data_IF_257402545717
#
_entry.id   IF_257402545717
#
_cell.length_a   1.000
_cell.length_b   1.000
_cell.length_c   1.000
_cell.angle_alpha   90.00
_cell.angle_beta   90.00
_cell.angle_gamma   90.00
#
_symmetry.space_group_name_H-M   'P 1'
#
loop_
_entity.id
_entity.type
_entity.pdbx_description
1 polymer ?
#
# COMPACT_ATOMS: atom_id res chain seq x y z
N UNK A 1 12.74 -31.29 3.66
CA UNK A 1 12.65 -33.04 2.46
C UNK A 1 12.75 -33.66 4.52
N UNK A 2 11.98 -34.18 4.90
CA UNK A 2 12.22 -34.83 6.27
C UNK A 2 11.24 -35.76 6.49
N UNK A 3 11.06 -36.59 5.81
CA UNK A 3 9.96 -37.51 6.24
C UNK A 3 10.61 -38.96 5.48
N UNK A 4 11.79 -38.65 4.99
CA UNK A 4 12.70 -40.54 4.30
C UNK A 4 13.86 -39.76 5.59
N UNK A 5 14.32 -38.70 6.02
CA UNK A 5 15.58 -38.71 7.23
C UNK A 5 14.65 -38.78 8.73
N UNK A 6 13.41 -38.92 8.84
CA UNK A 6 13.12 -39.11 10.15
C UNK A 6 12.00 -40.72 10.14
N UNK A 7 12.36 -41.63 8.79
CA UNK A 7 12.11 -42.60 8.88
C UNK A 7 12.73 -43.76 9.49
N UNK A 8 13.89 -43.26 9.88
CA UNK A 8 14.63 -43.93 11.15
C UNK A 8 14.61 -44.37 12.01
N UNK A 9 14.04 -43.40 12.45
CA UNK A 9 13.42 -43.16 13.75
C UNK A 9 11.73 -43.63 14.24
N UNK A 10 11.15 -44.65 13.71
CA UNK A 10 10.10 -44.91 13.67
C UNK A 10 10.01 -46.82 14.27
N UNK A 11 9.87 -46.41 15.67
CA UNK A 11 9.85 -47.56 16.62
C UNK A 11 8.51 -48.38 16.71
N UNK A 12 7.65 -48.60 15.37
CA UNK A 12 6.54 -49.77 15.20
C UNK A 12 5.69 -49.54 16.17
N UNK A 13 5.46 -48.37 17.15
CA UNK A 13 4.53 -48.70 17.98
C UNK A 13 3.16 -48.16 17.54
N UNK A 14 2.37 -48.17 16.60
CA UNK A 14 1.59 -48.02 15.78
C UNK A 14 1.68 -48.21 14.31
N UNK A 15 0.15 -47.47 13.64
CA UNK A 15 -0.16 -47.60 12.18
C UNK A 15 1.17 -46.61 11.57
N UNK A 16 2.20 -46.94 10.64
CA UNK A 16 2.91 -46.19 9.92
C UNK A 16 2.39 -44.66 9.61
N UNK A 17 1.07 -45.42 8.70
CA UNK A 17 0.61 -43.75 8.07
C UNK A 17 0.16 -42.97 9.04
N UNK A 18 -0.46 -43.17 10.22
CA UNK A 18 -0.39 -42.10 11.37
C UNK A 18 0.85 -41.38 11.48
N UNK A 19 2.00 -42.01 11.94
CA UNK A 19 2.96 -42.04 12.02
C UNK A 19 3.79 -41.04 10.67
N UNK A 20 3.69 -41.04 9.50
CA UNK A 20 3.86 -40.55 8.38
C UNK A 20 3.01 -39.49 8.66
N UNK A 21 1.84 -39.23 8.64
CA UNK A 21 1.29 -38.22 8.82
C UNK A 21 1.53 -36.97 9.50
N UNK A 22 1.91 -37.32 10.89
CA UNK A 22 2.13 -36.28 11.98
C UNK A 22 3.26 -35.92 11.24
N UNK A 23 4.71 -36.23 11.11
CA UNK A 23 5.51 -35.92 10.54
C UNK A 23 5.76 -35.17 9.25
N UNK A 24 4.75 -35.10 8.65
CA UNK A 24 4.45 -34.22 7.52
C UNK A 24 3.67 -33.50 7.92
N UNK A 25 2.57 -33.04 8.58
CA UNK A 25 2.32 -32.31 9.08
C UNK A 25 2.78 -30.65 9.87
N UNK A 26 3.73 -31.62 10.65
CA UNK A 26 4.65 -30.95 11.66
C UNK A 26 5.79 -30.52 10.60
N UNK A 27 6.09 -31.14 9.48
CA UNK A 27 7.26 -29.94 8.60
C UNK A 27 6.73 -29.25 7.98
N UNK A 28 5.37 -29.16 7.65
CA UNK A 28 4.50 -28.31 6.48
C UNK A 28 4.47 -27.17 7.75
N UNK A 29 3.78 -27.06 8.78
CA UNK A 29 3.37 -26.18 9.53
C UNK A 29 4.80 -25.75 9.94
N UNK A 30 6.08 -26.27 10.08
CA UNK A 30 7.33 -25.63 10.54
C UNK A 30 8.26 -24.91 8.93
N UNK A 31 7.98 -25.31 8.49
CA UNK A 31 7.78 -24.88 7.19
C UNK A 31 7.04 -23.06 6.98
N UNK A 32 5.76 -22.88 6.88
CA UNK A 32 4.81 -22.54 7.23
C UNK A 32 5.16 -21.36 7.97
N UNK A 33 5.73 -21.64 8.89
CA UNK A 33 6.47 -20.76 10.60
C UNK A 33 7.61 -19.83 9.70
N UNK A 34 8.02 -20.59 9.53
CA UNK A 34 9.67 -20.00 8.84
C UNK A 34 9.42 -19.15 8.02
N UNK A 35 8.24 -19.54 6.84
CA UNK A 35 8.08 -18.27 5.98
C UNK A 35 7.21 -17.11 6.42
N UNK A 36 6.57 -17.48 7.72
CA UNK A 36 5.63 -16.36 8.00
C UNK A 36 6.88 -15.17 8.91
N UNK A 37 7.77 -15.98 9.90
CA UNK A 37 9.26 -15.45 10.27
C UNK A 37 9.60 -14.62 9.23
N UNK A 38 10.28 -14.76 8.37
CA UNK A 38 11.07 -14.35 6.84
C UNK A 38 10.04 -13.07 6.56
N UNK A 39 8.53 -13.50 6.06
CA UNK A 39 7.90 -12.30 5.78
C UNK A 39 7.53 -10.80 6.76
N UNK A 40 7.60 -11.48 7.97
CA UNK A 40 7.68 -10.43 9.13
C UNK A 40 8.82 -9.56 9.42
N UNK A 41 9.56 -10.46 9.19
CA UNK A 41 11.01 -9.43 9.31
C UNK A 41 11.46 -8.61 8.17
N UNK A 42 11.08 -9.12 6.78
CA UNK A 42 10.59 -8.56 5.89
C UNK A 42 9.66 -7.23 5.89
N UNK A 43 8.99 -7.46 6.18
CA UNK A 43 8.04 -6.13 6.56
C UNK A 43 8.40 -5.36 7.95
N UNK A 44 8.68 -6.02 8.89
CA UNK A 44 9.66 -5.06 9.96
C UNK A 44 10.99 -4.24 9.81
N UNK A 45 11.37 -4.63 8.50
CA UNK A 45 12.91 -4.01 7.92
C UNK A 45 12.61 -2.59 6.96
N UNK A 46 11.09 -3.05 6.07
CA UNK A 46 10.83 -2.15 5.43
C UNK A 46 10.35 -1.58 6.06
N UNK A 47 9.76 -1.20 7.43
CA UNK A 47 8.95 -0.17 8.18
C UNK A 47 10.51 0.40 8.57
N UNK A 48 11.43 0.01 9.19
CA UNK A 48 12.84 0.92 9.49
C UNK A 48 13.23 2.05 8.58
N UNK A 49 13.03 1.32 7.22
CA UNK A 49 13.77 1.92 6.19
C UNK A 49 12.54 3.17 5.55
N UNK A 50 11.69 2.73 5.75
CA UNK A 50 10.41 3.70 5.32
C UNK A 50 10.44 4.65 6.13
N UNK A 51 10.89 4.42 7.64
CA UNK A 51 10.77 5.76 8.84
C UNK A 51 11.54 6.75 8.13
N UNK A 52 12.99 6.52 8.05
CA UNK A 52 13.73 7.98 7.31
C UNK A 52 13.85 8.26 5.84
N UNK A 53 13.28 7.29 4.96
CA UNK A 53 12.51 7.76 3.68
C UNK A 53 11.40 8.86 3.93
N UNK A 54 10.57 8.31 4.68
CA UNK A 54 9.13 9.46 5.28
C UNK A 54 9.21 10.83 5.30
N UNK A 55 10.43 10.78 6.79
CA UNK A 55 10.85 11.93 6.72
C UNK A 55 11.49 13.00 6.03
N UNK A 56 12.04 12.09 4.76
CA UNK A 56 12.69 13.33 3.69
C UNK A 56 11.70 13.58 3.25
N UNK A 57 11.09 12.42 2.33
CA UNK A 57 9.66 12.57 1.63
C UNK A 57 8.81 13.93 2.08
N UNK A 58 8.59 14.11 3.53
CA UNK A 58 7.61 15.09 4.01
C UNK A 58 8.46 16.23 3.85
N UNK A 59 9.60 16.39 4.09
CA UNK A 59 9.97 17.56 4.33
C UNK A 59 10.25 18.15 2.75
N UNK A 60 10.94 17.10 1.21
CA UNK A 60 10.60 17.47 0.11
C UNK A 60 9.09 17.90 -0.41
N UNK A 61 8.03 17.51 0.15
CA UNK A 61 6.49 17.62 -0.29
C UNK A 61 6.26 19.01 0.04
N UNK A 62 6.52 19.22 1.34
CA UNK A 62 6.50 20.78 2.53
C UNK A 62 6.93 21.87 1.21
N UNK A 63 8.62 21.41 0.73
CA UNK A 63 9.02 22.63 -0.17
C UNK A 63 8.52 22.30 -1.25
N UNK A 64 7.91 21.75 -1.78
CA UNK A 64 6.79 21.68 -3.36
C UNK A 64 6.06 21.95 -3.12
N UNK A 65 5.18 22.00 -1.97
CA UNK A 65 4.11 22.59 -1.28
C UNK A 65 4.02 23.68 -1.61
N UNK A 66 5.24 24.96 -1.00
CA UNK A 66 5.53 25.88 -0.94
C UNK A 66 6.00 27.04 -2.55
N UNK A 67 5.99 26.00 -3.51
CA UNK A 67 6.74 26.23 -4.84
C UNK A 67 5.08 26.24 -5.67
N UNK A 68 3.98 26.00 -5.51
CA UNK A 68 2.61 26.42 -6.03
C UNK A 68 2.39 27.52 -6.34
N UNK A 69 1.52 28.03 -7.32
CA UNK A 69 1.66 29.61 -7.37
C UNK A 69 -0.17 29.54 -6.44
N UNK A 70 -0.83 28.83 -5.82
CA UNK A 70 -1.82 28.75 -4.67
C UNK A 70 -1.49 27.92 -3.99
N UNK A 71 -2.57 28.15 -2.81
CA UNK A 71 -2.77 26.71 -1.94
C UNK A 71 -3.23 25.62 -2.36
N UNK A 72 -2.87 24.31 -1.99
CA UNK A 72 -3.37 23.12 -2.80
C UNK A 72 -4.97 23.20 -2.14
N UNK A 73 -5.52 23.84 -1.01
CA UNK A 73 -6.63 23.61 -0.75
C UNK A 73 -7.84 24.21 -2.02
N UNK A 74 -7.13 25.22 -2.27
CA UNK A 74 -7.83 25.99 -3.68
C UNK A 74 -8.12 25.26 -4.80
N UNK A 75 -6.89 24.64 -5.38
CA UNK A 75 -6.76 23.72 -6.70
C UNK A 75 -7.55 22.03 -5.70
N UNK A 76 -7.62 21.98 -5.44
CA UNK A 76 -8.55 20.68 -4.59
C UNK A 76 -10.57 20.82 -4.67
N UNK A 77 -10.70 22.59 -4.13
CA UNK A 77 -12.05 22.60 -4.49
C UNK A 77 -12.75 23.27 -5.84
N UNK A 78 -11.39 23.12 -6.80
CA UNK A 78 -11.81 23.16 -8.34
C UNK A 78 -12.07 21.53 -8.97
N UNK A 79 -11.54 20.39 -8.41
CA UNK A 79 -12.28 19.64 -8.09
C UNK A 79 -13.49 19.34 -8.05
N UNK A 80 -14.58 18.53 -8.85
CA UNK A 80 -16.23 17.61 -8.11
C UNK A 80 -15.80 17.24 -6.34
N UNK A 81 -16.38 16.86 -6.21
CA UNK A 81 -16.68 16.49 -4.70
C UNK A 81 -16.40 15.02 -4.83
N UNK A 82 -16.63 14.27 -5.87
CA UNK A 82 -16.75 12.94 -6.20
C UNK A 82 -15.36 12.51 -6.85
N UNK A 83 -14.21 13.39 -7.49
CA UNK A 83 -13.27 13.17 -7.34
C UNK A 83 -12.14 13.67 -6.45
N UNK A 84 -12.04 14.64 -6.04
CA UNK A 84 -11.79 14.90 -5.13
C UNK A 84 -11.24 14.07 -3.69
N UNK A 85 -12.38 13.64 -3.56
CA UNK A 85 -12.51 12.17 -2.44
C UNK A 85 -11.82 11.42 -2.53
N UNK A 86 -11.75 10.89 -3.81
CA UNK A 86 -11.12 10.00 -4.84
C UNK A 86 -9.48 10.36 -4.80
N UNK A 87 -8.99 11.63 -4.94
CA UNK A 87 -7.67 11.85 -4.97
C UNK A 87 -7.35 11.68 -3.49
N UNK A 88 -8.01 12.56 -2.63
CA UNK A 88 -7.34 12.24 -0.96
C UNK A 88 -7.27 11.03 -0.71
N UNK A 89 -8.26 9.98 -0.74
CA UNK A 89 -8.39 8.76 -0.14
C UNK A 89 -7.46 7.98 -0.90
N UNK A 90 -7.03 8.27 -1.81
CA UNK A 90 -5.95 7.46 -2.77
C UNK A 90 -4.49 7.81 -2.47
N UNK A 91 -4.47 9.17 -2.21
CA UNK A 91 -2.69 9.98 -2.58
C UNK A 91 -2.84 10.79 -0.91
N UNK A 92 -3.55 10.80 -0.27
CA UNK A 92 -3.19 11.40 1.17
C UNK A 92 -3.49 10.27 2.71
N UNK A 93 -4.54 9.58 2.13
CA UNK A 93 -4.84 8.43 3.35
C UNK A 93 -4.00 7.36 2.98
N UNK A 94 -3.66 7.44 1.19
CA UNK A 94 -3.44 5.75 1.08
C UNK A 94 -3.99 4.30 0.68
N UNK A 95 -5.19 4.56 0.39
CA UNK A 95 -6.37 3.58 0.59
C UNK A 95 -6.34 2.91 -1.09
N UNK A 96 -6.25 1.80 -0.98
CA UNK A 96 -6.52 1.27 -2.43
C UNK A 96 -7.87 1.07 -3.34
N UNK A 97 -7.53 0.97 -4.62
CA UNK A 97 -8.66 1.12 -5.34
C UNK A 97 -9.85 -0.12 -4.68
N UNK A 98 -9.54 -1.04 -4.35
CA UNK A 98 -10.75 -1.57 -3.65
C UNK A 98 -11.89 -1.05 -2.58
N UNK A 99 -10.41 -0.55 -1.62
CA UNK A 99 -10.60 0.34 -0.28
C UNK A 99 -11.75 1.32 -0.59
N UNK A 100 -11.08 1.92 -1.43
CA UNK A 100 -11.96 3.11 -1.96
C UNK A 100 -13.18 2.69 -2.75
N UNK A 101 -13.57 2.31 -3.08
CA UNK A 101 -14.76 1.34 -3.71
C UNK A 101 -16.17 1.22 -2.95
N UNK A 102 -15.58 0.57 -1.76
CA UNK A 102 -16.07 0.03 -0.25
C UNK A 102 -16.69 1.34 0.08
N UNK A 103 -15.78 1.90 0.64
CA UNK A 103 -15.73 3.45 1.25
C UNK A 103 -16.76 4.11 0.68
N UNK A 104 -16.41 4.46 -0.54
CA UNK A 104 -17.71 5.13 -1.71
C UNK A 104 -18.56 4.72 -1.98
N UNK A 105 -18.89 3.51 -1.80
CA UNK A 105 -20.16 2.44 -1.89
C UNK A 105 -20.03 2.60 -3.62
N UNK A 106 -18.85 3.07 -4.44
CA UNK A 106 -19.08 2.86 -5.91
C UNK A 106 -18.04 1.96 -6.50
N UNK A 107 -18.66 1.50 -8.12
CA UNK A 107 -17.73 0.53 -8.33
C UNK A 107 -16.61 0.93 -8.62
N UNK A 108 -15.51 -0.52 -8.97
CA UNK A 108 -14.26 -0.44 -9.15
C UNK A 108 -13.82 -0.17 -9.86
N UNK A 109 -14.60 0.45 -11.26
CA UNK A 109 -14.45 0.74 -12.28
C UNK A 109 -14.48 2.50 -12.48
N UNK A 110 -15.60 2.96 -11.85
CA UNK A 110 -15.98 4.04 -11.26
C UNK A 110 -15.26 4.92 -10.55
N UNK A 111 -13.91 4.23 -9.47
CA UNK A 111 -13.15 4.74 -8.77
C UNK A 111 -11.83 5.35 -9.51
N UNK A 112 -11.79 4.17 -10.57
CA UNK A 112 -10.43 4.62 -11.22
C UNK A 112 -10.72 5.58 -12.11
N UNK A 113 -11.90 5.57 -12.29
CA UNK A 113 -12.54 6.95 -13.78
C UNK A 113 -12.48 8.32 -12.60
N UNK A 114 -12.89 8.48 -11.42
CA UNK A 114 -12.62 9.36 -10.44
C UNK A 114 -11.38 9.62 -10.03
N UNK A 115 -10.61 8.99 -10.23
CA UNK A 115 -9.17 9.01 -9.66
C UNK A 115 -7.67 9.50 -10.52
N UNK A 116 -8.11 9.07 -11.66
CA UNK A 116 -7.60 9.09 -13.03
C UNK A 116 -8.11 11.01 -13.70
N UNK A 117 -9.28 11.30 -13.67
CA UNK A 117 -9.71 12.19 -14.08
C UNK A 117 -9.60 13.65 -12.89
N UNK A 118 -9.70 13.36 -11.69
CA UNK A 118 -9.34 14.14 -10.46
C UNK A 118 -8.12 14.09 -10.62
N UNK A 119 -7.12 13.35 -10.16
CA UNK A 119 -5.46 13.56 -10.92
C UNK A 119 -5.23 14.64 -12.32
N UNK A 120 -5.76 14.14 -13.10
CA UNK A 120 -5.36 14.82 -14.45
C UNK A 120 -6.26 16.16 -14.38
N UNK A 121 -7.00 16.65 -13.50
CA UNK A 121 -7.12 18.10 -13.75
C UNK A 121 -6.93 18.98 -12.84
N UNK A 122 -6.43 18.21 -11.66
CA UNK A 122 -5.25 18.81 -10.78
C UNK A 122 -3.94 19.24 -10.94
N UNK A 123 -3.44 18.39 -12.05
CA UNK A 123 -2.28 18.91 -12.75
C UNK A 123 -2.52 20.06 -13.64
N UNK A 124 -3.19 19.82 -14.64
CA UNK A 124 -4.06 20.80 -15.37
C UNK A 124 -3.97 22.18 -14.76
N UNK A 125 -4.35 22.70 -13.80
CA UNK A 125 -4.92 23.24 -12.83
C UNK A 125 -3.08 24.06 -12.56
N UNK A 126 -2.52 22.98 -12.02
CA UNK A 126 -1.50 23.89 -11.67
C UNK A 126 -0.16 23.78 -12.42
N UNK A 127 -0.14 23.62 -13.22
CA UNK A 127 0.56 23.71 -14.90
C UNK A 127 -0.16 24.83 -15.29
N UNK A 128 -1.23 25.38 -15.54
CA UNK A 128 -2.16 26.74 -16.08
C UNK A 128 -1.39 27.52 -15.16
N UNK A 129 -1.72 27.33 -14.15
CA UNK A 129 -0.95 28.80 -12.70
C UNK A 129 0.28 28.98 -13.12
N UNK A 130 1.35 27.91 -12.96
CA UNK A 130 2.58 27.31 -13.28
C UNK A 130 3.04 28.62 -14.59
N UNK A 131 2.06 28.37 -15.87
CA UNK A 131 2.62 28.93 -17.23
C UNK A 131 1.93 30.69 -17.19
N UNK A 132 1.37 30.51 -16.16
CA UNK A 132 0.57 32.21 -16.09
C UNK A 132 1.62 33.01 -15.38
N UNK A 133 2.47 32.02 -14.35
CA UNK A 133 3.23 33.24 -13.81
C UNK A 133 2.58 33.99 -12.66
N UNK A 134 1.74 33.36 -12.18
CA UNK A 134 0.08 33.57 -11.15
C UNK A 134 1.61 33.78 -9.85
N UNK A 135 2.15 34.55 -8.94
CA UNK A 135 2.62 34.53 -7.92
C UNK A 135 1.78 34.53 -7.11
N UNK A 136 2.18 34.17 -5.59
CA UNK A 136 0.85 34.34 -4.69
C UNK A 136 0.55 35.81 -4.21
N UNK A 137 -0.55 36.03 -4.40
CA UNK A 137 -0.90 37.05 -3.73
C UNK A 137 -0.50 37.25 -2.35
N UNK A 138 -0.49 37.94 -1.12
CA UNK A 138 0.05 37.56 0.13
C UNK A 138 -1.26 38.08 0.40
#
# INVERSE_FOLDING_TARGET
MDLLSSASNYAGRGPLEAWAQRIATRSTLRWMNKQKRVRERRQAQAQAQDGEQRERRTLLQTELLDRLPRPLEEYLGQLSEVQRVAVLLRFAMGHTIPEIAEITSAPVPTVKSRIQKGHQELCRLVRRDLKLGVRRTE
#
